data_IF_413446130283
#
_entry.id   IF_413446130283
#
_cell.length_a   1.000
_cell.length_b   1.000
_cell.length_c   1.000
_cell.angle_alpha   90.00
_cell.angle_beta   90.00
_cell.angle_gamma   90.00
#
_symmetry.space_group_name_H-M   'P 1'
#
loop_
_entity.id
_entity.type
_entity.pdbx_description
1 polymer ?
#
# COMPACT_ATOMS: atom_id res chain seq x y z
N UNK A 1 -10.26 -4.78 23.33
CA UNK A 1 -11.65 -3.91 22.58
C UNK A 1 -12.16 -3.86 21.32
N UNK A 2 -11.78 -5.04 19.98
CA UNK A 2 -12.54 -6.07 19.37
C UNK A 2 -13.47 -6.93 20.50
N UNK A 3 -12.88 -8.08 21.22
CA UNK A 3 -13.73 -9.16 22.21
C UNK A 3 -14.95 -7.97 22.89
N UNK A 4 -15.14 -7.15 23.05
CA UNK A 4 -16.07 -6.56 23.12
C UNK A 4 -17.27 -5.74 22.53
N UNK A 5 -17.30 -6.10 21.16
CA UNK A 5 -18.08 -5.76 20.00
C UNK A 5 -18.24 -7.42 19.21
N UNK A 6 -17.70 -8.39 19.83
CA UNK A 6 -17.84 -9.84 19.45
C UNK A 6 -16.69 -10.53 18.34
N UNK A 7 -16.03 -9.39 18.05
CA UNK A 7 -15.16 -9.97 16.76
C UNK A 7 -13.72 -11.03 18.09
N UNK A 8 -13.88 -12.00 17.15
CA UNK A 8 -12.99 -12.97 17.62
C UNK A 8 -11.48 -13.01 17.22
N UNK A 9 -10.77 -12.76 18.47
CA UNK A 9 -9.52 -12.38 18.02
C UNK A 9 -8.15 -12.30 19.40
N UNK A 10 -7.23 -12.67 18.15
CA UNK A 10 -5.84 -13.21 19.40
C UNK A 10 -5.27 -12.09 19.51
N UNK A 11 -3.96 -12.21 20.12
CA UNK A 11 -2.91 -11.42 20.34
C UNK A 11 -1.64 -12.08 20.09
N UNK A 12 -0.67 -11.20 19.37
CA UNK A 12 0.77 -12.22 19.32
C UNK A 12 1.84 -11.40 19.24
N UNK A 13 2.65 -11.45 19.73
CA UNK A 13 4.10 -10.36 20.22
C UNK A 13 4.98 -11.11 20.93
N UNK A 14 6.50 -10.97 20.47
CA UNK A 14 7.53 -11.49 21.08
C UNK A 14 7.60 -11.76 22.99
N UNK A 15 6.97 -10.88 23.85
CA UNK A 15 6.30 -11.08 24.97
C UNK A 15 5.46 -12.43 25.31
N UNK A 16 4.77 -12.79 24.56
CA UNK A 16 4.28 -14.29 24.60
C UNK A 16 5.42 -15.46 24.74
N UNK A 17 4.74 -16.46 25.65
CA UNK A 17 5.34 -18.03 25.50
C UNK A 17 5.18 -18.23 24.30
N UNK A 18 6.15 -18.99 23.70
CA UNK A 18 5.92 -20.28 22.24
C UNK A 18 4.86 -20.83 22.47
N UNK A 19 4.29 -21.53 23.32
CA UNK A 19 3.16 -21.87 23.51
C UNK A 19 1.66 -21.44 23.47
N UNK A 20 1.79 -19.93 23.17
CA UNK A 20 0.93 -19.03 23.20
C UNK A 20 0.78 -18.81 21.97
N UNK A 21 1.53 -18.64 21.34
CA UNK A 21 2.03 -17.82 20.39
C UNK A 21 1.53 -19.10 19.08
N UNK A 22 1.61 -20.26 19.26
CA UNK A 22 1.36 -21.14 19.01
C UNK A 22 0.36 -21.49 18.75
N UNK A 23 -0.24 -21.41 19.62
CA UNK A 23 -2.11 -21.35 20.14
C UNK A 23 -3.02 -20.52 19.09
N UNK A 24 -2.46 -19.15 19.27
CA UNK A 24 -2.99 -18.04 18.51
C UNK A 24 -2.96 -17.94 16.98
N UNK A 25 -1.37 -18.80 16.79
CA UNK A 25 -1.08 -19.13 15.24
C UNK A 25 -1.80 -20.17 14.52
N UNK A 26 -2.56 -21.30 15.24
CA UNK A 26 -3.15 -22.43 14.98
C UNK A 26 -4.48 -22.28 14.90
N UNK A 27 -4.64 -21.43 15.91
CA UNK A 27 -6.39 -20.23 16.14
C UNK A 27 -6.78 -19.76 14.56
N UNK A 28 -5.88 -19.01 14.31
CA UNK A 28 -5.94 -17.76 13.23
C UNK A 28 -6.04 -18.97 11.84
N UNK A 29 -5.18 -19.91 11.92
CA UNK A 29 -4.65 -20.65 10.65
C UNK A 29 -5.80 -21.13 10.14
N UNK A 30 -6.60 -21.87 11.67
CA UNK A 30 -7.73 -23.15 11.46
C UNK A 30 -9.37 -21.69 11.22
N UNK A 31 -9.13 -20.75 11.22
CA UNK A 31 -10.87 -19.96 11.33
C UNK A 31 -11.30 -19.78 12.60
N UNK A 32 -10.82 -20.35 14.13
CA UNK A 32 -10.95 -20.42 15.07
C UNK A 32 -11.47 -18.75 15.69
N UNK A 33 -10.26 -18.00 15.03
CA UNK A 33 -10.42 -16.55 15.39
C UNK A 33 -10.26 -15.51 14.05
N UNK A 34 -10.76 -14.68 13.79
CA UNK A 34 -11.24 -13.62 12.79
C UNK A 34 -9.73 -12.77 12.58
N UNK A 35 -9.11 -12.11 13.67
CA UNK A 35 -8.17 -10.92 13.90
C UNK A 35 -7.26 -11.30 14.09
N UNK A 36 -5.93 -11.23 14.24
CA UNK A 36 -4.69 -10.72 15.18
C UNK A 36 -4.07 -9.94 14.86
N UNK A 37 -4.29 -9.39 16.19
CA UNK A 37 -3.58 -8.14 16.79
C UNK A 37 -2.19 -8.26 16.94
N UNK A 38 -1.23 -7.98 16.56
CA UNK A 38 0.11 -8.41 16.65
C UNK A 38 0.76 -7.49 15.87
N UNK A 39 2.42 -7.99 16.58
CA UNK A 39 3.75 -6.81 16.35
C UNK A 39 4.37 -7.65 14.97
N UNK A 40 5.47 -6.68 14.71
CA UNK A 40 6.02 -7.48 13.45
C UNK A 40 6.85 -9.24 13.74
N UNK A 41 6.49 -9.28 14.88
CA UNK A 41 6.74 -10.79 14.96
C UNK A 41 5.77 -11.86 14.79
N UNK A 42 4.78 -11.22 13.99
CA UNK A 42 3.46 -12.36 13.80
C UNK A 42 4.07 -11.94 12.37
N UNK A 43 4.68 -12.43 11.52
CA UNK A 43 5.14 -12.38 10.34
C UNK A 43 5.71 -13.67 9.62
N UNK A 44 6.93 -14.08 10.17
CA UNK A 44 8.06 -15.18 9.13
C UNK A 44 7.01 -16.61 10.07
N UNK A 45 6.30 -17.16 8.83
CA UNK A 45 5.73 -18.52 8.61
C UNK A 45 4.31 -18.94 8.06
N UNK A 46 3.73 -17.40 8.59
CA UNK A 46 2.30 -17.65 8.34
C UNK A 46 1.75 -17.79 6.81
N UNK A 47 1.73 -18.98 6.90
CA UNK A 47 1.13 -19.11 5.44
C UNK A 47 -0.54 -19.50 5.02
N UNK A 48 -1.20 -18.10 5.54
CA UNK A 48 -2.68 -18.02 5.07
C UNK A 48 -3.47 -17.65 3.63
N UNK A 49 -4.20 -18.04 3.23
CA UNK A 49 -3.83 -17.42 1.45
C UNK A 49 -5.04 -16.77 1.90
N UNK A 50 -6.18 -16.85 2.84
CA UNK A 50 -7.33 -16.01 2.54
C UNK A 50 -7.29 -14.86 3.32
N UNK A 51 -6.41 -14.13 4.31
CA UNK A 51 -6.38 -12.91 4.59
C UNK A 51 -6.83 -11.72 3.52
N UNK A 52 -8.09 -10.96 3.91
CA UNK A 52 -8.54 -10.05 3.42
C UNK A 52 -8.40 -8.81 3.50
N UNK A 53 -7.60 -8.69 4.97
CA UNK A 53 -7.15 -7.26 5.14
C UNK A 53 -5.71 -7.22 5.82
N UNK A 54 -4.93 -6.26 5.66
CA UNK A 54 -3.65 -6.04 7.09
C UNK A 54 -4.04 -4.66 7.13
N UNK A 55 -4.30 -4.38 8.89
CA UNK A 55 -4.30 -2.81 9.04
C UNK A 55 -3.36 -2.49 9.65
N UNK A 56 -2.48 -1.59 9.42
CA UNK A 56 -1.45 -0.98 9.95
C UNK A 56 -2.17 0.45 11.15
N UNK A 57 -2.04 -0.14 12.56
CA UNK A 57 -2.50 0.78 13.65
C UNK A 57 -1.76 2.15 13.95
N UNK A 58 -0.17 1.55 13.83
CA UNK A 58 0.56 2.30 13.50
C UNK A 58 1.69 2.62 12.16
N UNK A 59 2.00 3.60 12.14
CA UNK A 59 3.31 3.82 10.85
C UNK A 59 4.38 2.72 10.76
N UNK A 60 4.64 1.76 9.96
CA UNK A 60 5.69 1.18 9.54
C UNK A 60 6.96 1.53 9.71
N UNK A 61 8.46 1.18 10.12
CA UNK A 61 9.81 1.96 10.11
C UNK A 61 10.11 2.14 8.94
N UNK A 62 9.51 1.51 8.15
CA UNK A 62 10.13 1.42 6.38
C UNK A 62 9.04 0.85 5.46
N UNK A 63 9.69 1.17 4.49
CA UNK A 63 8.65 0.85 2.92
C UNK A 63 8.93 -1.16 3.04
N UNK A 64 10.12 -1.17 3.16
CA UNK A 64 10.41 -2.95 3.16
C UNK A 64 9.47 -3.74 4.08
N UNK A 65 9.56 -3.13 5.53
CA UNK A 65 8.96 -3.80 6.22
C UNK A 65 7.19 -3.63 6.07
N UNK A 66 6.83 -2.89 5.62
CA UNK A 66 5.34 -2.17 5.43
C UNK A 66 5.21 -3.54 3.90
N UNK A 67 5.97 -3.22 2.94
CA UNK A 67 5.69 -4.15 2.11
C UNK A 67 5.28 -5.34 1.88
N UNK A 68 6.52 -6.33 3.16
CA UNK A 68 6.62 -8.06 3.45
C UNK A 68 5.18 -7.40 3.91
N UNK A 69 4.61 -7.12 5.07
CA UNK A 69 3.70 -7.07 5.69
C UNK A 69 2.33 -7.33 5.00
N UNK A 70 1.78 -6.01 4.24
CA UNK A 70 1.03 -6.24 3.24
C UNK A 70 0.93 -7.50 1.79
N UNK A 71 1.91 -7.59 1.60
CA UNK A 71 2.01 -8.77 0.30
C UNK A 71 1.11 -10.38 1.63
N UNK A 72 1.03 -10.86 2.76
CA UNK A 72 -0.13 -11.10 3.19
C UNK A 72 -1.53 -11.63 3.28
N UNK A 73 -2.10 -10.27 2.13
CA UNK A 73 -3.17 -10.22 2.09
C UNK A 73 -3.72 -10.60 0.35
N UNK A 74 -4.56 -11.59 0.53
CA UNK A 74 -4.76 -11.90 -1.04
C UNK A 74 -3.99 -12.47 -1.95
N UNK A 75 -3.28 -13.80 -0.83
CA UNK A 75 -2.54 -14.33 -1.73
C UNK A 75 -3.05 -15.87 -2.50
N UNK A 76 -5.06 -15.55 -2.59
CA UNK A 76 -5.33 -16.57 -3.20
C UNK A 76 -5.58 -16.09 -4.04
N UNK A 77 -5.28 -14.67 -4.76
CA UNK A 77 -5.44 -13.91 -5.92
C UNK A 77 -7.10 -13.20 -5.90
N UNK A 78 -7.73 -12.91 -4.50
CA UNK A 78 -9.21 -12.43 -4.12
C UNK A 78 -8.66 -11.12 -3.64
N UNK A 79 -9.53 -10.32 -4.13
CA UNK A 79 -9.88 -8.67 -3.24
C UNK A 79 -9.16 -8.38 -1.92
N UNK A 80 -8.73 -8.06 -2.06
CA UNK A 80 -7.84 -7.41 -0.23
C UNK A 80 -7.52 -6.45 -0.15
N UNK A 81 -7.91 -5.54 1.18
CA UNK A 81 -7.71 -3.99 1.41
C UNK A 81 -6.05 -4.35 2.19
N UNK A 82 -5.57 -3.39 1.99
CA UNK A 82 -4.72 -2.68 3.51
C UNK A 82 -5.01 -1.25 3.64
N UNK A 83 -4.85 -1.17 4.81
CA UNK A 83 -5.05 0.48 5.58
C UNK A 83 -3.94 0.32 6.29
N UNK A 84 -3.73 1.79 6.26
CA UNK A 84 -2.35 2.28 6.96
C UNK A 84 -2.57 3.82 7.28
N UNK A 85 -3.22 3.76 8.87
CA UNK A 85 -3.15 5.16 9.53
C UNK A 85 -2.05 5.42 10.34
N UNK A 86 -1.78 6.88 9.47
CA UNK A 86 -0.28 7.72 9.79
C UNK A 86 -0.91 8.80 10.51
N UNK A 87 0.05 9.44 11.80
CA UNK A 87 -0.20 10.11 13.00
C UNK A 87 1.63 10.36 12.84
N UNK A 88 1.48 11.97 13.22
CA UNK A 88 2.14 12.43 13.43
C UNK A 88 3.04 12.07 15.08
N UNK A 89 2.09 11.49 15.96
CA UNK A 89 3.14 10.80 17.42
C UNK A 89 3.81 9.56 16.87
N UNK A 90 3.32 8.82 16.00
CA UNK A 90 3.95 7.86 15.53
C UNK A 90 5.28 8.37 14.80
N UNK A 91 5.39 8.98 14.10
CA UNK A 91 6.67 9.55 13.57
C UNK A 91 8.14 10.38 14.80
N UNK A 92 7.51 10.82 14.97
CA UNK A 92 8.12 11.29 16.17
C UNK A 92 8.37 10.26 17.42
N UNK A 93 8.16 9.35 17.70
CA UNK A 93 8.58 8.19 18.63
C UNK A 93 9.72 6.82 17.49
N UNK A 94 8.98 6.74 16.28
CA UNK A 94 9.64 5.77 15.23
C UNK A 94 11.26 7.10 14.67
N UNK A 95 11.35 7.99 15.12
CA UNK A 95 12.29 9.00 14.84
C UNK A 95 13.39 8.73 15.88
N UNK A 96 12.89 9.39 17.38
CA UNK A 96 13.18 8.84 18.32
C UNK A 96 13.83 7.22 17.94
N UNK A 97 13.78 6.22 18.00
CA UNK A 97 13.92 5.09 17.96
C UNK A 97 15.14 4.96 16.87
N UNK A 98 14.79 5.72 15.48
CA UNK A 98 16.31 5.56 14.78
C UNK A 98 17.32 6.46 15.37
N UNK A 99 17.02 7.53 16.21
CA UNK A 99 18.10 8.63 16.21
C UNK A 99 19.09 7.50 17.41
N UNK A 100 18.09 6.09 18.50
CA UNK A 100 19.02 5.88 18.82
C UNK A 100 19.98 4.31 18.77
N UNK A 101 19.39 4.32 17.46
CA UNK A 101 20.19 3.23 16.91
C UNK A 101 21.47 3.00 16.48
N UNK A 102 22.40 1.98 16.14
CA UNK A 102 23.99 2.16 15.82
C UNK A 102 23.66 2.34 14.56
N UNK A 103 22.67 2.57 13.53
CA UNK A 103 22.42 2.69 11.77
C UNK A 103 21.62 3.85 11.69
N UNK A 104 21.68 4.74 12.80
CA UNK A 104 20.97 5.83 12.97
C UNK A 104 20.58 6.84 11.10
N UNK A 105 21.63 6.93 10.48
CA UNK A 105 21.59 7.84 9.06
C UNK A 105 20.26 6.89 8.43
N UNK A 106 20.69 5.46 8.37
CA UNK A 106 19.91 4.70 7.24
C UNK A 106 18.52 4.26 7.82
N UNK A 107 18.42 4.60 9.33
CA UNK A 107 16.76 4.13 9.84
C UNK A 107 15.99 5.65 9.42
N UNK A 108 16.80 6.36 9.64
CA UNK A 108 16.11 7.97 9.29
C UNK A 108 15.72 7.93 8.26
N UNK A 109 16.54 7.41 6.92
CA UNK A 109 16.31 7.58 5.37
C UNK A 109 14.85 6.48 5.33
N UNK A 110 14.81 5.72 5.92
CA UNK A 110 14.04 4.56 5.73
C UNK A 110 12.70 4.96 6.08
N UNK A 111 12.73 5.66 7.54
CA UNK A 111 11.37 6.50 7.89
C UNK A 111 10.92 7.69 7.07
N UNK A 112 11.98 8.57 6.55
CA UNK A 112 11.50 9.38 6.05
C UNK A 112 10.77 9.06 4.75
N UNK A 113 11.32 7.95 3.87
CA UNK A 113 10.54 7.21 2.57
C UNK A 113 9.36 6.91 3.01
N UNK A 114 9.39 5.89 4.30
CA UNK A 114 7.68 5.51 4.50
C UNK A 114 6.70 6.82 4.64
N UNK A 115 7.41 8.03 5.23
CA UNK A 115 6.57 9.16 5.91
C UNK A 115 6.44 9.74 3.95
N UNK A 116 6.74 9.94 3.79
CA UNK A 116 6.69 10.29 1.63
C UNK A 116 5.75 9.67 1.57
N UNK A 117 5.84 8.20 1.71
CA UNK A 117 4.97 6.94 1.23
C UNK A 117 3.52 7.72 1.54
N UNK A 118 3.38 7.60 3.05
CA UNK A 118 1.78 7.96 3.83
C UNK A 118 1.06 8.76 3.30
N UNK A 119 2.38 10.12 2.77
CA UNK A 119 1.83 11.95 2.83
C UNK A 119 1.44 11.97 1.51
N UNK A 120 1.87 11.11 0.44
CA UNK A 120 1.99 11.17 -1.28
C UNK A 120 1.02 11.43 -1.61
N UNK A 121 0.12 12.21 -3.11
CA UNK A 121 -0.71 12.46 -3.57
C UNK A 121 -0.62 11.73 -5.08
N UNK A 122 0.25 10.96 -5.15
CA UNK A 122 0.73 10.04 -6.07
C UNK A 122 0.04 8.69 -6.08
N UNK A 123 -0.25 7.74 -6.84
CA UNK A 123 -0.17 6.47 -6.98
C UNK A 123 0.56 5.33 -5.85
N UNK A 124 -0.26 4.96 -5.15
CA UNK A 124 0.53 3.99 -4.13
C UNK A 124 1.36 2.83 -4.76
N UNK A 125 0.73 2.22 -5.71
CA UNK A 125 1.55 1.20 -6.48
C UNK A 125 2.67 1.79 -7.14
N UNK A 126 2.59 3.19 -7.53
CA UNK A 126 3.77 3.47 -8.44
C UNK A 126 4.85 3.79 -7.73
N UNK A 127 4.74 4.24 -6.70
CA UNK A 127 5.87 4.89 -5.67
C UNK A 127 6.69 3.35 -5.12
N UNK A 128 5.64 2.40 -4.60
CA UNK A 128 5.82 1.06 -4.40
C UNK A 128 6.83 0.92 -5.13
N UNK A 129 6.65 0.76 -6.42
CA UNK A 129 7.62 -0.31 -7.60
C UNK A 129 8.41 0.32 -8.01
N UNK A 130 8.46 1.92 -7.76
CA UNK A 130 9.60 3.04 -8.00
C UNK A 130 10.46 2.91 -7.16
N UNK A 131 10.14 2.65 -5.83
CA UNK A 131 11.20 2.02 -5.02
C UNK A 131 11.75 0.96 -4.89
N UNK A 132 11.28 -0.09 -5.34
CA UNK A 132 11.93 -1.48 -5.85
C UNK A 132 12.50 -1.35 -6.95
N UNK A 133 13.22 -0.43 -7.53
CA UNK A 133 13.51 0.22 -9.19
C UNK A 133 12.87 -0.11 -9.72
N UNK A 134 11.55 -0.83 -9.99
CA UNK A 134 10.23 -0.71 -11.53
C UNK A 134 9.54 0.84 -11.81
N UNK A 135 9.87 0.67 -12.92
CA UNK A 135 9.26 1.83 -13.91
C UNK A 135 7.94 1.61 -14.64
N UNK A 136 6.73 2.21 -13.63
CA UNK A 136 5.84 2.45 -14.50
C UNK A 136 5.23 3.63 -14.60
N UNK A 137 4.37 3.57 -15.82
CA UNK A 137 3.56 4.98 -16.48
C UNK A 137 2.15 5.37 -15.87
N UNK A 138 1.26 3.86 -15.67
CA UNK A 138 0.37 3.66 -15.35
C UNK A 138 -0.03 3.96 -13.93
N UNK A 139 -0.59 4.49 -13.61
CA UNK A 139 -1.73 4.74 -12.04
C UNK A 139 -2.99 3.01 -12.23
N UNK A 140 -2.55 2.67 -10.99
CA UNK A 140 -3.07 1.34 -10.63
C UNK A 140 -4.52 1.52 -10.40
N UNK A 141 -5.26 2.46 -10.46
CA UNK A 141 -6.87 2.75 -10.43
C UNK A 141 -7.39 2.26 -9.27
N UNK A 142 -7.06 1.67 -7.94
CA UNK A 142 -7.31 0.82 -7.15
C UNK A 142 -6.80 1.13 -5.60
N UNK A 143 -5.68 2.42 -5.77
CA UNK A 143 -5.65 2.88 -4.66
C UNK A 143 -6.45 4.49 -3.95
N UNK A 144 -6.09 4.76 -2.66
CA UNK A 144 -6.91 5.90 -2.11
C UNK A 144 -6.58 7.15 -3.28
N UNK A 145 -5.52 7.20 -3.58
CA UNK A 145 -5.32 8.39 -4.17
C UNK A 145 -5.67 8.28 -5.66
N UNK A 146 -6.10 7.01 -6.62
CA UNK A 146 -6.43 6.59 -7.77
C UNK A 146 -7.61 6.69 -7.55
N UNK A 147 -9.04 6.33 -6.62
CA UNK A 147 -9.77 6.50 -6.17
C UNK A 147 -10.56 8.15 -5.82
N UNK A 148 -9.77 8.17 -5.86
CA UNK A 148 -9.89 9.97 -5.29
C UNK A 148 -8.98 10.95 -6.08
N UNK A 149 -8.79 11.21 -7.03
CA UNK A 149 -7.50 11.79 -7.37
C UNK A 149 -7.55 13.15 -7.24
N UNK A 150 -5.91 13.97 -7.19
CA UNK A 150 -5.56 15.13 -6.70
C UNK A 150 -5.80 15.81 -8.28
N UNK A 151 -6.10 17.25 -7.90
CA UNK A 151 -5.94 17.98 -9.04
C UNK A 151 -4.39 18.05 -9.38
N UNK A 152 -4.57 17.90 -10.95
CA UNK A 152 -2.76 17.90 -11.41
C UNK A 152 -3.05 19.20 -12.65
N UNK A 153 -1.94 19.54 -12.93
CA UNK A 153 -1.28 20.32 -13.57
C UNK A 153 0.01 20.13 -14.59
N UNK A 154 0.31 20.81 -16.08
CA UNK A 154 1.26 20.34 -16.51
C UNK A 154 2.45 21.41 -15.65
N UNK A 155 2.86 20.12 -15.43
CA UNK A 155 4.38 20.99 -14.42
C UNK A 155 5.65 20.42 -15.15
N UNK A 156 5.46 20.33 -16.46
CA UNK A 156 6.53 20.08 -17.38
C UNK A 156 8.07 21.08 -17.21
N UNK A 157 7.73 22.43 -17.17
CA UNK A 157 8.72 23.22 -16.99
C UNK A 157 9.21 23.23 -15.86
N UNK A 158 8.62 22.81 -14.90
CA UNK A 158 8.77 23.00 -13.00
C UNK A 158 9.88 21.62 -13.03
N UNK A 159 9.63 20.60 -13.82
CA UNK A 159 10.67 19.07 -13.64
C UNK A 159 11.76 19.58 -14.66
N UNK A 160 11.76 20.30 -15.95
CA UNK A 160 12.65 20.81 -16.85
C UNK A 160 13.72 21.25 -16.13
N UNK A 161 13.01 22.84 -15.55
CA UNK A 161 14.09 23.27 -14.53
C UNK A 161 15.15 22.67 -13.17
N UNK A 162 14.62 21.94 -12.96
CA UNK A 162 14.63 21.00 -11.29
C UNK A 162 16.06 19.68 -12.04
N UNK A 163 15.39 19.06 -13.15
CA UNK A 163 16.01 17.84 -13.87
C UNK A 163 17.23 18.90 -14.57
N UNK A 164 17.17 19.95 -15.28
CA UNK A 164 18.22 20.39 -16.23
C UNK A 164 19.54 21.02 -14.96
N UNK A 165 18.83 21.75 -13.67
CA UNK A 165 20.00 21.64 -12.19
C UNK A 165 20.60 20.77 -12.36
N UNK A 166 20.43 19.77 -12.05
CA UNK A 166 21.11 18.08 -11.52
C UNK A 166 21.77 17.96 -12.84
N UNK A 167 21.42 17.55 -14.04
CA UNK A 167 22.55 17.66 -15.51
C UNK A 167 23.39 18.81 -15.40
N UNK A 168 23.41 19.79 -14.96
CA UNK A 168 24.18 20.92 -14.86
C UNK A 168 25.38 20.41 -13.83
N UNK A 169 25.08 19.99 -12.75
CA UNK A 169 25.58 19.86 -11.69
C UNK A 169 26.36 18.41 -11.81
N UNK A 170 26.80 17.83 -12.58
CA UNK A 170 27.02 16.43 -12.96
C UNK A 170 26.17 15.33 -11.70
N UNK A 171 25.25 15.69 -11.82
CA UNK A 171 24.49 15.21 -10.86
C UNK A 171 24.72 14.64 -9.42
N UNK A 172 25.50 15.57 -9.17
CA UNK A 172 26.41 16.00 -7.97
C UNK A 172 25.88 16.91 -7.00
N UNK A 173 24.47 16.38 -6.64
CA UNK A 173 23.91 17.85 -5.86
C UNK A 173 22.59 16.68 -5.06
N UNK A 174 22.66 17.57 -3.63
CA UNK A 174 21.20 16.68 -2.50
C UNK A 174 19.97 17.45 -2.98
N UNK A 175 19.22 17.08 -3.06
CA UNK A 175 17.75 17.91 -2.75
C UNK A 175 18.38 19.21 -1.66
N UNK A 176 18.85 19.48 -1.06
CA UNK A 176 18.94 20.74 -0.05
C UNK A 176 19.78 21.71 -1.03
N UNK A 177 20.82 21.52 -1.73
CA UNK A 177 21.76 22.06 -2.27
C UNK A 177 21.13 22.15 -3.98
N UNK A 178 20.36 21.46 -4.53
CA UNK A 178 19.47 21.79 -5.80
C UNK A 178 18.52 22.59 -5.23
N UNK A 179 17.81 22.84 -4.46
CA UNK A 179 16.90 23.86 -4.15
C UNK A 179 17.26 25.26 -3.88
N UNK A 180 18.22 25.28 -3.36
CA UNK A 180 19.15 26.68 -3.31
C UNK A 180 19.85 27.11 -4.48
N UNK A 181 19.73 26.34 -5.61
CA UNK A 181 20.39 26.69 -6.80
C UNK A 181 19.25 27.04 -7.50
N UNK A 182 18.37 26.33 -7.88
CA UNK A 182 16.84 26.93 -8.47
C UNK A 182 16.08 28.24 -7.45
N UNK A 183 16.47 28.34 -6.06
CA UNK A 183 16.26 29.45 -5.60
C UNK A 183 17.22 30.95 -5.92
N UNK A 184 18.02 30.48 -6.67
CA UNK A 184 19.71 31.37 -6.40
C UNK A 184 20.15 31.93 -5.35
N UNK A 185 20.00 31.22 -4.14
CA UNK A 185 20.59 31.62 -2.88
C UNK A 185 22.31 30.80 -2.83
N UNK A 186 23.24 32.12 -2.72
CA UNK A 186 24.25 31.89 -2.93
C UNK A 186 24.81 31.05 -1.53
N UNK A 187 25.19 29.96 -1.46
CA UNK A 187 25.11 29.18 -0.03
C UNK A 187 27.23 29.24 0.11
N UNK A 188 27.92 29.11 0.64
CA UNK A 188 29.43 28.62 0.59
C UNK A 188 29.75 27.60 -0.49
N UNK A 189 29.05 26.62 -0.54
CA UNK A 189 29.13 25.25 -1.22
C UNK A 189 28.53 25.51 -2.74
N UNK A 190 27.72 26.37 -2.94
CA UNK A 190 27.43 26.97 -4.68
C UNK A 190 28.68 27.93 -4.89
N UNK A 191 29.01 28.50 -3.95
CA UNK A 191 29.99 29.46 -4.48
C UNK A 191 31.47 28.89 -4.69
N UNK A 192 31.70 28.22 -4.05
CA UNK A 192 32.97 27.00 -4.10
C UNK A 192 33.22 26.28 -5.23
N UNK A 193 31.71 26.12 -5.77
CA UNK A 193 31.62 24.58 -6.68
C UNK A 193 31.38 25.51 -8.38
N UNK A 194 31.39 27.13 -8.15
CA UNK A 194 30.60 27.80 -8.86
C UNK A 194 29.71 27.46 -9.53
N UNK A 195 28.44 27.23 -8.70
CA UNK A 195 27.23 26.63 -9.29
C UNK A 195 26.24 28.22 -9.82
N UNK A 196 26.87 29.23 -9.47
CA UNK A 196 26.30 30.57 -9.07
C UNK A 196 26.92 31.35 -11.15
N UNK A 197 27.50 30.80 -11.42
CA UNK A 197 27.69 30.31 -12.94
C UNK A 197 26.51 29.78 -14.17
N UNK A 198 25.96 28.80 -13.49
CA UNK A 198 24.73 27.94 -13.97
C UNK A 198 23.44 28.83 -14.57
N UNK A 199 23.41 28.42 -16.24
CA UNK A 199 22.18 28.91 -16.03
C UNK A 199 20.93 28.39 -15.70
N UNK A 200 20.82 27.59 -14.74
CA UNK A 200 19.90 27.41 -13.83
C UNK A 200 20.24 27.79 -12.41
N UNK A 201 20.93 28.70 -12.18
CA UNK A 201 20.78 29.45 -10.65
C UNK A 201 19.96 30.11 -10.98
N UNK A 202 18.83 30.25 -9.70
CA UNK A 202 17.91 31.19 -9.88
C UNK A 202 16.64 31.02 -10.61
N UNK A 203 17.01 30.00 -11.53
CA UNK A 203 15.68 29.98 -12.54
C UNK A 203 14.24 29.10 -12.09
N UNK A 204 14.26 29.07 -10.97
CA UNK A 204 13.11 28.82 -9.83
C UNK A 204 12.75 29.88 -8.44
N UNK A 205 13.04 31.19 -8.70
CA UNK A 205 12.78 31.90 -7.50
C UNK A 205 11.23 32.33 -7.46
N UNK A 206 10.94 32.22 -8.37
CA UNK A 206 9.52 31.99 -8.60
C UNK A 206 8.41 31.09 -7.56
N UNK A 207 9.04 30.36 -7.12
CA UNK A 207 8.68 28.94 -6.40
C UNK A 207 9.28 28.79 -4.80
N UNK A 208 8.38 29.22 -3.74
CA UNK A 208 8.82 29.04 -2.41
C UNK A 208 9.80 27.48 -2.21
N UNK A 209 11.00 28.09 -1.40
CA UNK A 209 11.55 26.97 -0.70
C UNK A 209 10.78 25.44 -0.96
N UNK A 210 10.06 25.34 -0.04
CA UNK A 210 8.51 24.38 0.63
C UNK A 210 8.22 23.81 -0.52
N UNK A 211 7.50 24.39 -1.28
CA UNK A 211 6.65 24.02 -2.75
C UNK A 211 7.95 23.21 -3.76
N UNK A 212 8.87 23.60 -3.65
CA UNK A 212 10.24 23.40 -4.76
C UNK A 212 10.38 21.78 -3.57
N UNK A 213 10.56 22.05 -2.49
CA UNK A 213 10.59 20.74 -1.76
C UNK A 213 9.06 19.25 -2.31
N UNK A 214 8.33 19.93 -2.10
CA UNK A 214 7.09 19.23 -2.17
C UNK A 214 7.12 18.92 -4.19
N UNK A 215 7.51 19.50 -5.16
CA UNK A 215 7.35 18.91 -6.49
C UNK A 215 8.71 18.19 -6.23
N UNK A 216 9.93 18.24 -5.80
CA UNK A 216 10.85 17.48 -5.60
C UNK A 216 10.27 16.01 -5.34
N UNK A 217 9.78 16.24 -4.46
CA UNK A 217 9.66 14.68 -3.82
C UNK A 217 8.57 14.14 -4.73
N UNK A 218 7.46 14.82 -5.41
CA UNK A 218 6.70 14.21 -6.71
C UNK A 218 7.46 13.70 -7.63
N UNK A 219 8.50 14.19 -8.39
CA UNK A 219 9.14 13.86 -9.32
C UNK A 219 10.15 12.77 -9.09
N UNK A 220 10.46 12.60 -7.54
CA UNK A 220 11.13 11.39 -7.06
C UNK A 220 10.29 10.30 -6.99
N UNK A 221 9.22 10.28 -6.48
CA UNK A 221 8.22 9.45 -6.44
C UNK A 221 7.55 9.35 -8.20
N UNK A 222 7.71 10.27 -9.08
CA UNK A 222 7.12 9.88 -10.31
C UNK A 222 8.33 9.23 -10.92
N UNK A 223 9.55 8.88 -10.65
CA UNK A 223 10.71 8.32 -11.03
C UNK A 223 11.80 8.95 -11.95
N UNK A 224 11.34 10.13 -11.82
CA UNK A 224 12.10 10.83 -12.65
C UNK A 224 13.77 11.30 -12.28
N UNK A 225 14.38 11.04 -11.39
CA UNK A 225 15.61 10.77 -10.80
C UNK A 225 15.29 10.32 -9.32
N UNK A 226 16.88 9.31 -8.73
CA UNK A 226 16.46 8.46 -7.86
C UNK A 226 17.63 9.09 -6.92
N UNK A 227 18.05 8.61 -5.58
CA UNK A 227 19.17 9.21 -4.57
C UNK A 227 20.01 8.43 -4.80
N UNK A 228 21.25 8.64 -4.95
CA UNK A 228 22.25 7.91 -4.34
C UNK A 228 23.21 7.61 -3.33
N UNK A 229 22.26 6.87 -2.70
CA UNK A 229 22.70 7.26 -0.82
C UNK A 229 24.00 7.14 -0.34
N UNK A 230 24.71 5.79 -1.63
CA UNK A 230 26.54 5.46 -1.57
C UNK A 230 26.91 6.27 -1.87
N UNK A 231 26.30 7.96 -2.53
CA UNK A 231 27.51 8.84 -2.85
C UNK A 231 26.79 9.90 -2.52
N UNK A 232 26.80 10.22 -1.45
CA UNK A 232 26.47 11.37 -0.74
C UNK A 232 24.99 11.91 -1.07
N UNK A 233 24.14 10.75 -1.02
CA UNK A 233 22.76 11.51 -1.67
C UNK A 233 22.30 12.57 -2.74
N UNK A 234 23.39 12.25 -3.29
CA UNK A 234 23.37 12.72 -4.98
C UNK A 234 22.09 12.37 -5.84
N UNK A 235 21.74 13.24 -6.56
CA UNK A 235 20.46 12.88 -7.19
C UNK A 235 21.22 12.05 -8.73
N UNK A 236 20.42 11.23 -9.37
CA UNK A 236 20.26 10.92 -10.34
C UNK A 236 19.34 10.74 -11.79
N UNK A 237 19.72 10.88 -12.83
CA UNK A 237 18.24 11.31 -13.67
C UNK A 237 17.87 9.82 -14.25
N UNK A 238 16.69 9.60 -14.05
CA UNK A 238 16.56 8.45 -14.65
C UNK A 238 16.36 8.53 -16.13
N UNK A 239 15.87 7.01 -16.68
CA UNK A 239 15.67 7.46 -18.07
C UNK A 239 14.35 8.17 -18.61
N UNK A 240 12.86 7.67 -17.95
CA UNK A 240 12.23 8.51 -17.65
C UNK A 240 12.43 9.65 -17.53
N UNK A 241 13.17 10.55 -16.77
CA UNK A 241 13.66 11.72 -16.23
C UNK A 241 14.17 12.50 -17.72
N UNK A 242 15.02 12.15 -18.50
CA UNK A 242 15.98 12.25 -18.99
C UNK A 242 14.49 12.35 -20.20
N UNK A 243 13.38 11.52 -20.32
CA UNK A 243 12.19 11.66 -21.47
C UNK A 243 11.58 13.53 -21.00
N UNK A 244 10.98 13.58 -20.09
CA UNK A 244 10.80 14.80 -19.55
C UNK A 244 12.04 16.09 -19.69
N UNK A 245 12.74 15.46 -19.62
CA UNK A 245 13.96 16.62 -19.61
C UNK A 245 14.78 17.62 -21.08
N UNK A 246 14.15 16.23 -22.03
CA UNK A 246 14.13 16.42 -23.47
C UNK A 246 12.84 16.71 -24.60
N UNK A 247 11.34 17.01 -23.95
CA UNK A 247 10.53 17.24 -24.03
C UNK A 247 9.65 16.35 -24.66
N UNK A 248 10.32 14.95 -24.77
CA UNK A 248 9.56 13.63 -24.94
C UNK A 248 8.83 13.53 -24.36
N UNK A 249 7.97 13.44 -23.09
CA UNK A 249 6.89 13.42 -22.20
C UNK A 249 7.03 14.85 -21.37
N UNK A 250 5.48 14.55 -21.10
CA UNK A 250 4.65 15.91 -20.27
C UNK A 250 5.01 15.18 -18.63
N UNK A 251 5.31 16.09 -17.77
CA UNK A 251 5.00 15.26 -16.86
C UNK A 251 3.77 16.23 -16.11
N UNK A 252 2.96 15.58 -15.18
CA UNK A 252 1.89 16.14 -14.41
C UNK A 252 2.46 16.24 -12.64
N UNK A 253 2.16 17.67 -12.59
CA UNK A 253 1.89 17.96 -10.93
C UNK A 253 1.07 17.88 -10.47
N UNK A 254 0.83 17.49 -8.84
CA UNK A 254 -0.01 17.73 -8.16
C UNK A 254 -0.76 18.97 -8.03
N UNK A 255 -1.43 19.68 -7.54
CA UNK A 255 -1.64 20.80 -7.25
C UNK A 255 -1.46 20.75 -5.74
N UNK A 256 -0.43 21.65 -5.39
CA UNK A 256 -0.39 21.92 -3.61
C UNK A 256 -1.06 23.04 -3.02
N UNK A 257 -2.03 22.10 -2.29
CA UNK A 257 -3.05 22.90 -1.55
C UNK A 257 -2.77 23.20 -0.31
N UNK A 258 -2.59 24.36 0.40
CA UNK A 258 -2.07 24.29 1.61
C UNK A 258 -3.63 24.97 2.37
N UNK A 259 -3.82 23.92 3.04
CA UNK A 259 -4.85 24.19 4.20
C UNK A 259 -4.31 25.67 5.08
N UNK A 260 -4.73 26.68 5.14
CA UNK A 260 -4.68 27.91 5.83
C UNK A 260 -5.23 27.42 7.65
N UNK A 261 -4.70 27.32 8.52
CA UNK A 261 -4.97 26.89 9.57
C UNK A 261 -6.57 27.15 10.21
N UNK A 262 -7.36 26.55 9.74
CA UNK A 262 -8.63 27.62 9.78
C UNK A 262 -8.99 26.79 10.98
N UNK A 263 -9.46 27.27 11.96
CA UNK A 263 -10.68 27.02 13.18
C UNK A 263 -11.56 26.00 12.81
N UNK A 264 -11.17 24.71 13.84
CA UNK A 264 -12.70 23.80 13.20
C UNK A 264 -13.91 24.21 13.58
N UNK A 265 -14.49 24.77 12.06
CA UNK A 265 -15.44 24.32 12.57
C UNK A 265 -16.34 22.76 11.64
N UNK A 266 -16.49 22.08 12.50
CA UNK A 266 -17.44 20.85 12.76
C UNK A 266 -18.49 20.66 10.97
N UNK A 267 -17.69 20.51 10.26
CA UNK A 267 -19.09 20.12 8.87
C UNK A 267 -19.61 18.74 9.20
N UNK A 268 -21.18 19.05 9.15
CA UNK A 268 -21.93 18.22 8.86
C UNK A 268 -22.09 17.45 7.96
N UNK A 269 -21.63 15.88 7.67
CA UNK A 269 -21.96 15.17 6.84
C UNK A 269 -23.33 15.06 6.16
N UNK A 270 -23.75 15.87 4.58
CA UNK A 270 -24.98 15.52 4.08
C UNK A 270 -24.68 13.81 3.38
N UNK A 271 -25.76 13.39 4.36
CA UNK A 271 -26.11 11.67 3.26
C UNK A 271 -26.32 11.79 2.30
N UNK A 272 -26.12 11.40 1.01
CA UNK A 272 -26.55 11.37 -0.18
C UNK A 272 -27.29 9.90 -0.17
N UNK A 273 -28.80 10.34 -0.16
CA UNK A 273 -29.62 8.85 -0.29
C UNK A 273 -30.15 8.90 -1.34
N UNK A 274 -30.72 7.43 -1.58
CA UNK A 274 -31.07 6.84 -3.05
C UNK A 274 -30.40 6.47 -4.07
N UNK A 275 -30.26 5.15 -4.20
CA UNK A 275 -30.21 4.11 -5.41
C UNK A 275 -29.96 2.68 -4.71
N UNK A 276 -30.71 1.94 -3.82
CA UNK A 276 -30.41 1.08 -3.44
C UNK A 276 -31.00 -0.13 -2.90
N UNK A 277 -32.27 -0.47 -3.46
CA UNK A 277 -33.39 -1.15 -3.07
C UNK A 277 -32.85 -2.56 -3.77
N UNK A 278 -32.83 -2.12 -5.00
CA UNK A 278 -32.58 -3.49 -5.69
C UNK A 278 -31.36 -4.54 -5.85
N UNK A 279 -30.16 -3.64 -5.72
CA UNK A 279 -29.67 -4.28 -5.32
C UNK A 279 -28.69 -5.09 -4.11
N UNK A 280 -29.47 -4.64 -3.40
CA UNK A 280 -29.16 -5.41 -1.65
C UNK A 280 -29.96 -6.68 -1.42
N UNK A 281 -31.57 -6.87 -2.32
CA UNK A 281 -31.87 -8.47 -2.22
C UNK A 281 -31.15 -9.67 -3.02
N UNK A 282 -30.14 -9.37 -4.26
CA UNK A 282 -29.79 -10.07 -4.64
C UNK A 282 -27.80 -10.12 -3.76
N UNK A 283 -27.90 -9.34 -3.06
CA UNK A 283 -26.37 -9.66 -2.56
C UNK A 283 -26.63 -10.48 -1.20
N UNK A 284 -27.57 -10.05 -0.65
CA UNK A 284 -28.48 -10.68 0.54
C UNK A 284 -27.94 -12.10 0.04
N UNK A 285 -28.97 -12.62 -0.66
CA UNK A 285 -28.99 -14.57 -0.84
C UNK A 285 -27.70 -14.70 -1.03
N UNK A 286 -26.55 -14.00 -2.01
CA UNK A 286 -24.93 -14.67 -2.47
C UNK A 286 -24.40 -14.26 -1.21
N UNK A 287 -24.29 -13.66 0.13
CA UNK A 287 -23.97 -13.70 0.77
C UNK A 287 -24.09 -14.34 2.19
N UNK A 288 -25.59 -15.30 2.08
CA UNK A 288 -26.09 -16.21 2.69
C UNK A 288 -25.49 -17.52 2.20
N UNK A 289 -25.18 -17.56 0.73
CA UNK A 289 -25.12 -19.04 0.42
C UNK A 289 -23.61 -18.88 0.27
N UNK A 290 -22.38 -18.09 0.39
CA UNK A 290 -21.17 -17.89 0.70
C UNK A 290 -21.23 -18.53 1.95
N UNK A 291 -21.66 -17.19 3.24
CA UNK A 291 -21.27 -18.22 4.51
C UNK A 291 -21.68 -19.35 4.47
N UNK A 292 -22.94 -20.10 4.29
CA UNK A 292 -23.28 -21.19 4.17
C UNK A 292 -22.14 -22.16 3.68
N UNK A 293 -21.80 -22.32 2.50
CA UNK A 293 -20.47 -22.47 1.71
C UNK A 293 -19.46 -22.63 2.71
N UNK A 294 -19.11 -21.53 3.39
CA UNK A 294 -17.84 -21.25 4.15
C UNK A 294 -18.09 -22.24 5.64
N UNK A 295 -19.43 -22.46 5.98
CA UNK A 295 -19.49 -22.85 7.40
C UNK A 295 -19.14 -24.53 6.91
N UNK A 296 -19.70 -25.10 5.62
CA UNK A 296 -19.70 -26.60 5.25
C UNK A 296 -18.09 -26.88 4.73
N UNK A 297 -17.75 -25.61 4.83
CA UNK A 297 -15.76 -26.19 4.23
C UNK A 297 -15.45 -26.15 5.69
N UNK A 298 -15.40 -25.26 6.53
CA UNK A 298 -15.14 -25.49 8.15
C UNK A 298 -15.33 -26.80 8.78
N UNK A 299 -17.03 -27.32 8.63
CA UNK A 299 -16.87 -27.98 9.18
C UNK A 299 -15.89 -29.81 8.61
N UNK A 300 -16.08 -29.40 7.43
CA UNK A 300 -14.62 -30.54 6.31
C UNK A 300 -13.63 -30.48 6.96
N UNK A 301 -13.07 -29.52 6.58
CA UNK A 301 -11.68 -29.07 7.62
C UNK A 301 -11.33 -29.45 8.58
N UNK A 302 -12.44 -29.24 9.32
CA UNK A 302 -12.38 -29.82 11.22
C UNK A 302 -12.34 -31.21 11.15
N UNK A 303 -12.85 -31.76 10.74
CA UNK A 303 -13.15 -33.51 10.40
C UNK A 303 -12.01 -34.13 10.10
N UNK A 304 -11.15 -33.81 9.11
CA UNK A 304 -9.98 -34.07 8.27
C UNK A 304 -8.69 -32.92 9.31
N UNK A 305 -9.02 -32.59 10.40
CA UNK A 305 -7.71 -31.76 11.08
C UNK A 305 -6.57 -30.87 9.94
N UNK A 306 -7.40 -30.65 8.96
CA UNK A 306 -6.74 -29.47 8.31
C UNK A 306 -7.26 -27.93 7.74
N UNK A 307 -6.45 -26.76 7.48
CA UNK A 307 -6.57 -25.60 7.42
C UNK A 307 -7.72 -25.93 6.03
N UNK A 308 -8.89 -24.24 6.48
CA UNK A 308 -10.20 -24.73 6.03
C UNK A 308 -9.81 -24.51 4.08
N UNK A 309 -8.93 -23.49 4.17
CA UNK A 309 -8.50 -23.30 2.86
C UNK A 309 -7.71 -24.07 1.85
N UNK A 310 -7.09 -25.48 2.31
CA UNK A 310 -7.08 -26.77 2.00
C UNK A 310 -8.01 -27.03 1.53
N UNK A 311 -9.25 -27.21 2.26
CA UNK A 311 -10.31 -27.90 1.57
C UNK A 311 -10.79 -27.28 -0.23
N UNK A 312 -11.06 -26.07 0.04
CA UNK A 312 -11.65 -24.93 -1.37
C UNK A 312 -11.28 -23.68 -0.88
N UNK A 313 -10.56 -22.63 -1.61
CA UNK A 313 -10.11 -21.14 -1.34
C UNK A 313 -11.46 -20.43 -1.46
N UNK A 314 -11.33 -19.21 -0.77
CA UNK A 314 -11.96 -18.70 -1.26
C UNK A 314 -12.77 -17.59 -2.39
N UNK A 315 -11.77 -17.62 -3.28
CA UNK A 315 -12.05 -18.15 -4.23
C UNK A 315 -12.95 -18.99 -5.45
N UNK A 316 -12.52 -20.05 -4.68
CA UNK A 316 -13.97 -21.35 -5.26
C UNK A 316 -14.84 -21.20 -4.63
N UNK A 317 -15.50 -20.69 -3.18
CA UNK A 317 -16.41 -20.34 -2.59
C UNK A 317 -17.08 -19.52 -3.84
N UNK A 318 -16.27 -18.57 -4.27
CA UNK A 318 -16.58 -17.29 -4.67
C UNK A 318 -17.54 -17.50 -6.30
N UNK A 319 -16.38 -18.59 -6.95
CA UNK A 319 -17.15 -19.06 -8.13
C UNK A 319 -18.16 -19.95 -8.11
N UNK A 320 -18.54 -20.66 -6.33
CA UNK A 320 -19.66 -21.42 -6.83
C UNK A 320 -20.78 -20.68 -6.07
N UNK A 321 -20.80 -19.64 -5.69
CA UNK A 321 -21.98 -18.80 -5.63
C UNK A 321 -22.63 -18.03 -6.95
N UNK A 322 -21.43 -18.03 -7.61
CA UNK A 322 -21.75 -17.14 -9.07
C UNK A 322 -22.80 -17.94 -10.13
N UNK A 323 -21.77 -19.42 -9.66
CA UNK A 323 -22.12 -20.43 -11.01
C UNK A 323 -23.09 -21.58 -10.78
N UNK A 324 -23.37 -21.86 -9.05
CA UNK A 324 -24.55 -22.49 -8.51
C UNK A 324 -24.51 -23.89 -8.92
N UNK A 325 -23.61 -24.82 -9.28
CA UNK A 325 -23.79 -26.00 -9.68
C UNK A 325 -24.48 -26.70 -8.66
N UNK A 326 -25.29 -27.50 -9.64
CA UNK A 326 -26.44 -28.58 -9.34
C UNK A 326 -25.99 -29.52 -9.16
N UNK A 327 -24.76 -30.14 -9.97
CA UNK A 327 -24.35 -31.38 -9.83
C UNK A 327 -22.99 -31.72 -9.80
N UNK A 328 -22.53 -32.67 -9.62
CA UNK A 328 -21.15 -32.73 -9.33
C UNK A 328 -20.29 -32.69 -10.00
N UNK A 329 -20.50 -33.20 -11.54
CA UNK A 329 -19.79 -32.69 -13.02
C UNK A 329 -19.85 -30.78 -12.66
N UNK A 330 -20.45 -30.74 -12.99
CA UNK A 330 -20.96 -28.96 -12.78
C UNK A 330 -19.94 -28.66 -11.65
N UNK A 331 -19.95 -28.84 -10.41
CA UNK A 331 -18.52 -28.54 -9.19
C UNK A 331 -17.48 -28.83 -9.92
N UNK A 332 -17.13 -30.13 -10.66
CA UNK A 332 -15.61 -30.79 -11.10
C UNK A 332 -15.28 -29.79 -12.07
N UNK A 333 -15.98 -28.82 -12.87
CA UNK A 333 -15.81 -28.20 -13.74
C UNK A 333 -15.19 -26.17 -13.11
N UNK A 334 -15.60 -26.25 -11.99
CA UNK A 334 -14.87 -24.79 -11.97
C UNK A 334 -13.34 -24.96 -11.57
N UNK A 335 -12.69 -23.82 -11.87
CA UNK A 335 -11.62 -23.95 -11.85
C UNK A 335 -10.80 -23.63 -10.08
N UNK A 336 -9.94 -24.45 -9.86
CA UNK A 336 -9.25 -24.85 -8.80
C UNK A 336 -9.78 -26.16 -7.89
N UNK A 337 -11.15 -26.41 -8.66
CA UNK A 337 -11.07 -28.20 -8.20
C UNK A 337 -10.64 -29.18 -8.90
N UNK A 338 -10.26 -29.69 -8.65
CA UNK A 338 -9.44 -31.19 -9.13
C UNK A 338 -10.41 -32.40 -8.82
N UNK A 339 -10.21 -33.26 -9.36
CA UNK A 339 -10.50 -34.57 -9.32
C UNK A 339 -10.99 -35.00 -8.29
N UNK A 340 -9.92 -34.99 -7.28
CA UNK A 340 -9.58 -35.45 -5.87
C UNK A 340 -10.58 -34.57 -5.47
N UNK A 341 -10.87 -33.23 -5.16
CA UNK A 341 -11.68 -32.56 -4.29
C UNK A 341 -13.18 -32.81 -5.24
N UNK A 342 -13.51 -33.03 -6.20
CA UNK A 342 -14.70 -33.24 -6.74
C UNK A 342 -15.13 -34.65 -6.14
N UNK A 343 -14.26 -35.41 -6.14
CA UNK A 343 -15.00 -37.06 -5.65
C UNK A 343 -14.98 -37.32 -3.85
N UNK A 344 -14.03 -35.76 -3.80
CA UNK A 344 -14.07 -35.98 -1.89
C UNK A 344 -15.02 -35.17 -0.94
N UNK A 345 -15.67 -34.13 -1.92
CA UNK A 345 -16.41 -32.74 -1.50
C UNK A 345 -17.47 -32.44 -2.53
N UNK A 346 -17.45 -33.08 -3.39
CA UNK A 346 -18.32 -32.58 -4.47
C UNK A 346 -20.14 -32.59 -4.13
N UNK A 347 -20.11 -34.46 -3.58
CA UNK A 347 -21.67 -34.47 -3.09
C UNK A 347 -22.61 -33.31 -1.82
N UNK A 348 -21.73 -33.14 -0.82
CA UNK A 348 -21.82 -32.13 0.27
C UNK A 348 -21.60 -30.61 -0.43
N UNK A 349 -21.78 -30.32 -1.35
CA UNK A 349 -20.92 -28.72 -1.63
C UNK A 349 -22.17 -28.52 -2.75
N UNK A 350 -22.96 -29.43 -3.47
CA UNK A 350 -23.79 -29.61 -4.33
C UNK A 350 -25.28 -29.64 -3.47
N UNK A 351 -25.10 -30.43 -2.46
CA UNK A 351 -26.07 -30.50 -1.80
C UNK A 351 -26.64 -29.65 -0.79
N UNK A 352 -25.76 -28.57 -0.44
CA UNK A 352 -25.76 -27.52 0.15
C UNK A 352 -25.90 -26.71 -0.82
N UNK A 353 -25.63 -26.38 -1.79
CA UNK A 353 -25.86 -25.23 -3.26
C UNK A 353 -27.41 -25.54 -3.30
N UNK A 354 -28.30 -26.44 -4.15
CA UNK A 354 -29.49 -27.03 -4.32
C UNK A 354 -30.39 -26.40 -3.37
N UNK A 355 -30.07 -25.87 -1.81
CA UNK A 355 -30.74 -25.66 -1.21
C UNK A 355 -31.24 -23.85 -1.14
N UNK A 356 -29.97 -23.36 -2.41
CA UNK A 356 -30.38 -21.52 -2.41
C UNK A 356 -30.84 -21.59 -4.17
N UNK A 357 -31.07 -22.67 -4.63
CA UNK A 357 -31.13 -22.41 -6.19
C UNK A 357 -33.16 -22.83 -5.81
#
# INVERSE_FOLDING_TARGET
>A
MLQKHGIRCGVYHAGLSARQRDETQDDFINDRIEVVCATIAFGMGIDKSNVRWVIHYNLPKSIESFYQEIGRAGRDGMASDTILFYSLGDLILLTKFATESNQQNINLEKLNRMQQYAESDICRRRILLSYFGETTTEDCGNCDVCRNPPERFDGTIIVQKALSAIARTNQQVSITLLIDILRGNPTAEITEKAYTELKTFGAGRDIPARDWQDYLLQMLQMGYFEIAYNENNHLKITGSGSDVLFGRKKAMLVVIRREEPTTAKRRKKSAATHTQAWAEESRSKEEDLFEALRALRKQLADQEALPAYIVLSDKVLHLLCLSRPTTVEAFGNINGIGEYKKKKYGKDFVALIRQFV
#
